data_IF_643728347580
#
_entry.id   IF_643728347580
#
_cell.length_a   1.000
_cell.length_b   1.000
_cell.length_c   1.000
_cell.angle_alpha   90.00
_cell.angle_beta   90.00
_cell.angle_gamma   90.00
#
_symmetry.space_group_name_H-M   'P 1'
#
loop_
_entity.id
_entity.type
_entity.pdbx_description
1 polymer ?
#
# COMPACT_ATOMS: atom_id res chain seq x y z
N UNK A 1 17.14 22.37 -7.41
CA UNK A 1 15.97 21.42 -7.71
C UNK A 1 16.40 20.69 -6.30
N UNK A 2 14.58 20.16 -6.02
CA UNK A 2 14.75 18.93 -4.69
C UNK A 2 14.65 17.64 -5.16
N UNK A 3 14.38 16.89 -4.37
CA UNK A 3 13.74 15.74 -4.71
C UNK A 3 12.44 15.24 -5.18
N UNK A 4 12.14 14.70 -5.89
CA UNK A 4 10.18 14.82 -5.87
C UNK A 4 10.40 12.54 -6.32
N UNK A 5 9.53 12.20 -5.30
CA UNK A 5 8.95 10.89 -4.89
C UNK A 5 7.84 10.64 -4.35
N UNK A 6 7.39 9.32 -4.40
CA UNK A 6 5.97 9.05 -3.84
C UNK A 6 6.67 7.36 -3.20
N UNK A 7 6.81 8.12 -1.41
CA UNK A 7 6.99 6.64 -0.69
C UNK A 7 5.84 6.20 -0.38
N UNK A 8 6.23 4.93 -0.28
CA UNK A 8 4.86 4.10 0.23
C UNK A 8 5.31 3.35 1.16
N UNK A 9 4.02 2.57 2.05
CA UNK A 9 4.36 1.09 2.79
C UNK A 9 2.82 0.95 2.88
N UNK A 10 3.13 -0.75 3.00
CA UNK A 10 2.02 -1.67 2.76
C UNK A 10 1.88 -2.40 4.37
N UNK A 11 0.83 -2.44 4.51
CA UNK A 11 0.27 -3.41 5.76
C UNK A 11 -0.54 -4.62 5.24
N UNK A 12 0.50 -5.49 5.57
CA UNK A 12 -0.46 -7.06 5.30
C UNK A 12 -1.32 -8.05 6.13
N UNK A 13 -2.07 -8.62 6.01
CA UNK A 13 -3.20 -9.29 7.14
C UNK A 13 -2.72 -10.37 7.52
N UNK A 14 -1.28 -11.18 6.65
CA UNK A 14 -1.23 -12.41 6.98
C UNK A 14 0.47 -12.58 5.91
N UNK A 15 1.19 -13.46 6.33
CA UNK A 15 2.04 -14.14 5.61
C UNK A 15 2.39 -13.98 4.14
N UNK A 16 0.97 -14.24 3.83
CA UNK A 16 1.05 -13.97 2.15
C UNK A 16 1.10 -12.57 1.83
N UNK A 17 2.21 -12.50 0.71
CA UNK A 17 2.44 -11.01 0.12
C UNK A 17 0.96 -10.45 -0.60
N UNK A 18 0.76 -11.39 -0.92
CA UNK A 18 -0.67 -10.74 -1.63
C UNK A 18 -1.85 -10.21 -0.80
N UNK A 19 -1.78 -10.35 0.70
CA UNK A 19 -2.71 -9.86 1.66
C UNK A 19 -2.59 -8.53 2.30
N UNK A 20 -2.18 -7.65 1.27
CA UNK A 20 -2.26 -6.43 1.55
C UNK A 20 -3.48 -5.65 2.37
N UNK A 21 -3.45 -5.13 3.45
CA UNK A 21 -4.97 -4.69 3.74
C UNK A 21 -4.86 -3.05 4.02
N UNK A 22 -3.68 -2.56 3.11
CA UNK A 22 -3.90 -0.93 3.87
C UNK A 22 -2.04 -0.54 3.05
N UNK A 23 -2.41 0.60 2.63
CA UNK A 23 -1.02 1.39 1.71
C UNK A 23 -0.99 2.39 1.93
N UNK A 24 0.17 2.86 2.88
CA UNK A 24 0.15 4.51 3.00
C UNK A 24 0.83 5.18 2.07
N UNK A 25 0.55 6.48 1.26
CA UNK A 25 1.11 7.04 0.72
C UNK A 25 1.89 8.14 1.06
N UNK A 26 2.98 8.70 1.01
CA UNK A 26 3.46 10.32 0.67
C UNK A 26 4.24 10.71 -0.26
N UNK A 27 3.86 11.69 -0.84
CA UNK A 27 3.83 12.50 -1.71
C UNK A 27 5.35 13.58 -1.28
N UNK A 28 6.08 13.69 -1.86
CA UNK A 28 7.54 14.78 -1.63
C UNK A 28 7.62 15.36 -3.01
N UNK A 29 7.44 16.72 -2.86
CA UNK A 29 7.77 17.50 -3.86
C UNK A 29 8.85 18.35 -3.27
N UNK A 30 9.73 18.57 -4.35
CA UNK A 30 11.32 19.43 -3.64
C UNK A 30 11.87 19.17 -2.39
N UNK A 31 12.25 17.80 -1.91
CA UNK A 31 11.92 17.65 -0.39
C UNK A 31 11.36 17.78 0.43
N UNK A 32 9.95 18.52 0.10
CA UNK A 32 9.22 18.30 1.16
C UNK A 32 7.92 17.83 1.06
N UNK A 33 7.55 16.99 2.34
CA UNK A 33 6.21 16.31 2.38
C UNK A 33 5.23 17.51 1.67
N UNK A 34 4.27 16.93 0.74
CA UNK A 34 2.99 17.82 -0.08
C UNK A 34 1.61 16.88 0.96
N UNK A 35 1.64 15.54 0.33
CA UNK A 35 0.21 15.42 0.82
C UNK A 35 0.77 13.55 1.60
N UNK A 36 -0.03 13.31 2.55
CA UNK A 36 0.20 11.74 3.40
C UNK A 36 -1.00 11.28 3.49
N UNK A 37 -1.49 9.98 2.86
CA UNK A 37 -2.72 9.61 3.14
C UNK A 37 -2.44 7.91 3.28
N UNK A 38 -3.71 7.94 3.21
CA UNK A 38 -3.79 5.63 3.37
C UNK A 38 -4.76 5.33 2.96
N UNK A 39 -4.89 4.27 2.48
CA UNK A 39 -6.23 3.78 1.68
C UNK A 39 -6.13 2.33 2.73
N UNK A 40 -7.30 2.03 2.53
CA UNK A 40 -7.97 0.36 3.28
C UNK A 40 -7.61 -0.56 2.17
N UNK A 41 -7.09 -1.46 2.06
CA UNK A 41 -7.62 -2.72 0.88
C UNK A 41 -8.21 -4.22 1.48
N UNK A 42 -9.45 -4.58 0.64
CA UNK A 42 -9.35 -5.98 1.22
C UNK A 42 -9.10 -6.93 0.35
N UNK A 43 -8.08 -7.55 1.12
CA UNK A 43 -7.14 -8.18 1.14
C UNK A 43 -8.20 -10.09 0.25
N UNK A 44 -7.33 -10.60 -0.09
CA UNK A 44 -8.42 -11.89 -0.95
C UNK A 44 -8.95 -12.91 0.33
N UNK A 45 -8.00 -13.00 1.16
CA UNK A 45 -8.65 -13.57 2.89
C UNK A 45 -8.74 -12.77 3.74
N UNK A 46 -9.57 -13.76 4.36
CA UNK A 46 -9.92 -13.00 5.62
C UNK A 46 -9.14 -12.96 7.08
N UNK A 47 -8.10 -14.19 6.75
CA UNK A 47 -7.01 -14.86 7.61
C UNK A 47 -6.05 -12.95 7.84
N UNK A 48 -6.07 -13.03 9.22
CA UNK A 48 -5.53 -12.21 9.96
C UNK A 48 -4.54 -12.63 10.78
N UNK A 49 -2.95 -12.20 10.67
CA UNK A 49 -2.16 -12.81 11.94
C UNK A 49 -1.40 -11.42 12.15
N UNK A 50 -1.68 -10.60 11.56
CA UNK A 50 -0.79 -8.94 12.48
C UNK A 50 -1.57 -8.04 12.77
N UNK A 51 -2.70 -8.23 13.45
CA UNK A 51 -3.67 -7.36 14.10
C UNK A 51 -3.28 -6.55 15.33
N UNK A 52 -2.08 -7.49 15.87
CA UNK A 52 -1.40 -6.52 16.90
C UNK A 52 -0.26 -5.63 16.71
N UNK A 53 -0.14 -5.85 15.22
CA UNK A 53 1.12 -4.92 14.64
C UNK A 53 0.32 -3.60 14.05
N UNK A 54 -0.25 -4.06 13.45
CA UNK A 54 -1.24 -2.81 12.26
C UNK A 54 -2.53 -2.33 13.06
N UNK A 55 -3.11 -2.74 13.88
CA UNK A 55 -4.83 -2.93 14.55
C UNK A 55 -5.46 -3.07 13.86
N UNK A 56 -5.09 -3.85 12.42
CA UNK A 56 -6.70 -3.97 10.97
C UNK A 56 -7.22 -5.11 11.10
N UNK A 57 -8.25 -5.01 11.11
CA UNK A 57 -9.17 -6.55 11.28
C UNK A 57 -9.89 -6.81 10.31
N UNK A 58 -10.35 -8.40 9.67
CA UNK A 58 -11.26 -8.20 8.79
C UNK A 58 -12.80 -7.18 8.40
N UNK A 59 -12.81 -6.97 9.81
CA UNK A 59 -14.04 -5.92 9.93
C UNK A 59 -13.82 -4.45 9.63
N UNK A 60 -12.60 -4.18 9.54
CA UNK A 60 -12.53 -2.82 8.85
C UNK A 60 -12.15 -2.85 7.89
N UNK A 61 -11.73 -3.63 6.77
CA UNK A 61 -11.73 -3.79 5.34
C UNK A 61 -12.03 -4.26 4.42
N UNK A 62 -13.79 -5.28 4.81
CA UNK A 62 -14.29 -6.27 4.30
C UNK A 62 -15.40 -5.32 2.92
N UNK A 63 -15.31 -3.88 3.61
CA UNK A 63 -15.91 -3.09 2.53
C UNK A 63 -15.40 -2.34 1.78
N UNK A 64 -13.69 -2.71 1.91
CA UNK A 64 -12.62 -1.81 1.20
C UNK A 64 -12.51 -2.38 -0.05
N UNK A 65 -12.06 -1.37 -0.90
CA UNK A 65 -12.08 -2.18 -2.34
C UNK A 65 -10.87 -3.07 -2.58
N UNK A 66 -10.59 -4.04 -3.10
CA UNK A 66 -9.54 -4.80 -3.43
C UNK A 66 -8.54 -4.17 -4.15
N UNK A 67 -7.83 -4.66 -3.68
CA UNK A 67 -6.32 -3.77 -4.63
C UNK A 67 -6.34 -3.77 -6.16
N UNK A 68 -6.84 -4.69 -6.84
CA UNK A 68 -6.97 -4.53 -8.39
C UNK A 68 -7.64 -2.90 -8.63
N UNK A 69 -8.98 -2.60 -7.90
CA UNK A 69 -9.77 -1.95 -7.84
C UNK A 69 -9.17 -0.47 -7.48
N UNK A 70 -8.68 -0.82 -6.08
CA UNK A 70 -7.63 0.53 -6.06
C UNK A 70 -6.56 1.23 -7.06
N UNK A 71 -6.28 -0.25 -7.55
CA UNK A 71 -4.53 0.12 -8.26
C UNK A 71 -5.01 1.07 -9.42
N UNK A 72 -6.15 0.47 -10.08
CA UNK A 72 -6.82 1.77 -10.99
C UNK A 72 -6.79 3.20 -11.11
N UNK A 73 -7.19 3.37 -9.51
CA UNK A 73 -7.20 4.77 -9.10
C UNK A 73 -5.79 5.16 -9.00
N UNK A 74 -5.12 4.66 -7.94
CA UNK A 74 -3.53 4.68 -7.96
C UNK A 74 -2.48 4.85 -8.83
N UNK A 75 -2.89 4.12 -9.65
CA UNK A 75 -1.51 4.34 -10.71
C UNK A 75 -1.19 5.22 -11.47
N UNK A 76 -1.79 5.95 -11.93
CA UNK A 76 -1.25 7.37 -12.58
C UNK A 76 -0.67 7.98 -11.52
N UNK A 77 -0.60 8.19 -10.35
CA UNK A 77 0.03 8.38 -9.07
C UNK A 77 1.29 8.20 -9.58
N UNK A 78 1.93 6.93 -10.26
CA UNK A 78 3.04 6.38 -10.04
C UNK A 78 3.52 6.18 -11.47
N UNK A 79 2.73 6.71 -12.53
CA UNK A 79 3.43 6.32 -13.95
C UNK A 79 4.42 6.93 -14.39
N UNK A 80 5.04 8.16 -13.28
CA UNK A 80 5.92 8.76 -14.02
C UNK A 80 7.00 9.23 -12.68
N UNK A 81 6.89 8.65 -11.28
CA UNK A 81 7.40 9.33 -10.30
C UNK A 81 8.10 7.97 -9.91
N UNK A 82 9.17 8.47 -8.95
CA UNK A 82 10.24 7.16 -8.35
C UNK A 82 9.62 7.10 -6.94
N UNK A 83 9.09 5.66 -6.77
CA UNK A 83 8.44 5.01 -5.49
C UNK A 83 10.08 4.80 -4.47
N UNK A 84 9.79 4.87 -3.28
CA UNK A 84 10.81 4.50 -2.14
C UNK A 84 10.11 4.17 -1.35
N UNK A 85 9.95 3.27 -0.66
CA UNK A 85 9.81 2.51 0.60
C UNK A 85 10.44 2.45 1.14
N UNK A 86 10.60 1.88 3.08
CA UNK A 86 11.62 1.72 4.07
C UNK A 86 12.04 0.50 3.68
N UNK A 87 11.29 -0.38 3.64
CA UNK A 87 11.47 -2.25 3.58
C UNK A 87 11.17 -2.32 1.99
N UNK A 88 11.69 -2.00 0.63
CA UNK A 88 11.78 -1.80 -0.43
C UNK A 88 11.58 -3.46 -0.96
N UNK A 89 12.37 -4.62 -0.38
CA UNK A 89 12.42 -5.75 -0.82
C UNK A 89 11.00 -6.49 -0.66
N UNK A 90 10.07 -5.86 0.89
CA UNK A 90 8.57 -6.13 1.13
C UNK A 90 8.11 -5.98 0.32
N UNK A 91 7.87 -4.29 0.23
CA UNK A 91 7.05 -3.24 -0.44
C UNK A 91 6.98 -3.94 -1.86
N UNK A 92 7.91 -4.23 -2.58
CA UNK A 92 7.79 -4.68 -4.07
C UNK A 92 7.47 -6.00 -3.75
N UNK A 93 7.77 -7.03 -2.91
CA UNK A 93 7.44 -8.20 -3.01
C UNK A 93 5.26 -8.32 -2.90
N UNK A 94 5.18 -7.25 -2.09
CA UNK A 94 3.39 -7.23 -1.57
C UNK A 94 2.98 -6.18 -3.01
N UNK A 95 3.43 -5.30 -4.05
CA UNK A 95 2.76 -4.27 -4.82
C UNK A 95 2.98 -5.88 -5.98
N UNK A 96 4.01 -6.76 -6.10
CA UNK A 96 4.42 -7.67 -7.09
C UNK A 96 3.19 -8.88 -7.10
N UNK A 97 2.89 -9.24 -5.63
CA UNK A 97 1.86 -10.32 -5.33
C UNK A 97 0.54 -10.00 -5.50
N UNK A 98 0.21 -8.49 -5.39
CA UNK A 98 -1.15 -7.98 -5.25
C UNK A 98 -1.82 -7.76 -6.48
N UNK A 99 -0.60 -7.46 -7.32
CA UNK A 99 -0.88 -6.84 -9.10
C UNK A 99 -1.56 -8.10 -9.81
N UNK A 100 -1.00 -9.63 -9.10
CA UNK A 100 -1.32 -10.51 -10.18
C UNK A 100 -2.58 -11.40 -9.39
N UNK A 101 -3.82 -9.95 -8.33
CA UNK A 101 -5.20 -10.39 -8.69
C UNK A 101 -5.79 -9.39 -9.05
#
# INVERSE_FOLDING_TARGET
MGLDFVALDFEIANRNPSSACSVGLAFVRDGRLTVSTSYLIRPPSRRFVFTRVHHLRWDDVRDAPNFSDLWNDLRGYFASEVLVAHNAAFDRAVLSECLRY
#
